data_IF_520842506597
#
_entry.id   IF_520842506597
#
_cell.length_a   1.000
_cell.length_b   1.000
_cell.length_c   1.000
_cell.angle_alpha   90.00
_cell.angle_beta   90.00
_cell.angle_gamma   90.00
#
_symmetry.space_group_name_H-M   'P 1'
#
loop_
_entity.id
_entity.type
_entity.pdbx_description
1 polymer ?
#
# COMPACT_ATOMS: atom_id res chain seq x y z
N UNK A 1 -13.61 -11.71 11.26
CA UNK A 1 -11.94 -10.83 10.63
C UNK A 1 -11.14 -11.35 9.57
N UNK A 2 -11.93 -12.95 9.20
CA UNK A 2 -10.99 -13.32 8.08
C UNK A 2 -11.39 -12.75 6.51
N UNK A 3 -12.83 -12.61 6.65
CA UNK A 3 -13.42 -11.39 5.60
C UNK A 3 -12.73 -10.32 5.45
N UNK A 4 -12.78 -9.75 6.15
CA UNK A 4 -11.96 -8.45 6.62
C UNK A 4 -10.47 -8.23 6.18
N UNK A 5 -10.25 -9.41 6.72
CA UNK A 5 -8.88 -9.48 5.60
C UNK A 5 -8.79 -10.18 4.53
N UNK A 6 -9.75 -11.17 4.14
CA UNK A 6 -10.19 -11.31 2.84
C UNK A 6 -9.63 -9.98 1.65
N UNK A 7 -10.82 -8.72 2.36
CA UNK A 7 -10.44 -7.57 1.43
C UNK A 7 -9.48 -6.67 1.26
N UNK A 8 -8.25 -7.11 2.17
CA UNK A 8 -7.37 -6.27 2.45
C UNK A 8 -6.61 -6.89 1.39
N UNK A 9 -6.81 -8.07 0.79
CA UNK A 9 -5.90 -8.97 -0.17
C UNK A 9 -6.45 -8.88 -1.67
N UNK A 10 -7.77 -8.54 -1.73
CA UNK A 10 -8.25 -8.43 -2.91
C UNK A 10 -8.20 -6.98 -3.84
N UNK A 11 -8.12 -7.35 -4.85
CA UNK A 11 -8.17 -8.50 -6.03
C UNK A 11 -7.18 -9.64 -5.93
N UNK A 12 -5.93 -9.93 -5.14
CA UNK A 12 -5.20 -11.02 -4.99
C UNK A 12 -5.27 -11.97 -3.65
N UNK A 13 -5.03 -12.97 -4.42
CA UNK A 13 -5.40 -14.51 -3.45
C UNK A 13 -4.86 -14.01 -1.93
N UNK A 14 -5.87 -14.36 -0.54
CA UNK A 14 -5.44 -14.29 0.66
C UNK A 14 -4.25 -15.49 1.01
N UNK A 15 -2.98 -15.17 1.14
CA UNK A 15 -2.20 -16.87 1.36
C UNK A 15 -2.75 -17.61 2.18
N UNK A 16 -2.56 -18.79 2.01
CA UNK A 16 -2.94 -19.96 3.53
C UNK A 16 -2.58 -19.42 4.55
N UNK A 17 -3.46 -19.95 5.53
CA UNK A 17 -3.13 -19.64 7.28
C UNK A 17 -2.27 -18.74 7.73
N UNK A 18 -2.48 -17.18 6.44
CA UNK A 18 -2.45 -16.15 7.09
C UNK A 18 -2.75 -15.86 8.18
N UNK A 19 -3.83 -16.17 8.69
CA UNK A 19 -4.79 -15.28 10.22
C UNK A 19 -3.63 -16.18 10.95
N UNK A 20 -3.67 -17.11 11.17
CA UNK A 20 -2.71 -17.98 11.95
C UNK A 20 -1.28 -17.12 12.07
N UNK A 21 -0.53 -17.44 11.53
CA UNK A 21 1.00 -16.72 11.17
C UNK A 21 1.31 -15.68 11.26
N UNK A 22 0.01 -14.87 10.78
CA UNK A 22 0.41 -12.92 11.73
C UNK A 22 -0.08 -12.53 12.40
N UNK A 23 -1.06 -13.58 13.06
CA UNK A 23 -1.61 -13.92 14.63
C UNK A 23 -2.43 -12.69 14.36
N UNK A 24 -3.51 -12.50 13.49
CA UNK A 24 -4.24 -11.19 12.94
C UNK A 24 -5.47 -11.51 14.37
N UNK A 25 -5.97 -11.98 15.05
CA UNK A 25 -6.66 -11.74 16.10
C UNK A 25 -5.98 -11.12 17.41
N UNK A 26 -4.78 -11.06 17.44
CA UNK A 26 -3.88 -10.46 18.66
C UNK A 26 -4.65 -8.45 18.31
N UNK A 27 -4.60 -8.33 17.04
CA UNK A 27 -4.74 -6.79 16.65
C UNK A 27 -6.29 -5.92 17.73
N UNK A 28 -7.12 -7.16 17.88
CA UNK A 28 -8.20 -7.00 18.59
C UNK A 28 -7.91 -7.04 20.33
N UNK A 29 -7.39 -7.45 20.93
CA UNK A 29 -6.77 -7.30 22.24
C UNK A 29 -6.83 -5.90 22.37
N UNK A 30 -7.91 -5.91 23.68
CA UNK A 30 -8.49 -4.40 24.07
C UNK A 30 -7.28 -3.36 24.27
N UNK A 31 -6.21 -3.42 24.71
CA UNK A 31 -4.95 -2.65 24.75
C UNK A 31 -4.60 -1.69 23.27
N UNK A 32 -4.45 -3.41 22.05
CA UNK A 32 -3.90 -2.93 21.41
C UNK A 32 -4.87 -2.48 20.20
N UNK A 33 -6.08 -2.75 19.91
CA UNK A 33 -7.33 -2.30 19.45
C UNK A 33 -7.58 -0.76 19.80
N UNK A 34 -7.28 -0.59 21.19
CA UNK A 34 -7.63 1.19 21.37
C UNK A 34 -6.04 1.70 20.90
N UNK A 35 -4.97 1.36 21.20
CA UNK A 35 -4.46 2.05 20.37
C UNK A 35 -4.25 2.46 18.97
N UNK A 36 -4.44 1.15 18.46
CA UNK A 36 -4.36 1.34 16.97
C UNK A 36 -5.78 2.29 16.92
N UNK A 37 -6.76 2.20 17.62
CA UNK A 37 -7.86 2.92 17.14
C UNK A 37 -7.71 4.60 17.35
N UNK A 38 -6.79 5.11 18.30
CA UNK A 38 -5.88 6.73 19.07
C UNK A 38 -5.36 6.68 17.25
N UNK A 39 -4.26 6.04 17.21
CA UNK A 39 -3.42 6.30 15.58
C UNK A 39 -4.27 7.18 14.16
N UNK A 40 -5.18 5.89 14.30
CA UNK A 40 -6.48 6.22 13.23
C UNK A 40 -6.98 7.33 13.38
N UNK A 41 -7.55 7.63 14.56
CA UNK A 41 -8.18 8.88 14.62
C UNK A 41 -7.57 10.16 14.29
N UNK A 42 -5.86 10.31 14.18
CA UNK A 42 -5.34 11.28 14.99
C UNK A 42 -4.26 11.17 13.45
N UNK A 43 -4.32 10.28 12.49
CA UNK A 43 -3.71 10.30 11.43
C UNK A 43 -3.72 11.38 10.77
N UNK A 44 -4.57 11.89 10.24
CA UNK A 44 -4.94 12.62 9.57
C UNK A 44 -4.44 14.36 9.85
N UNK A 45 -4.41 14.45 11.16
CA UNK A 45 -3.80 15.91 11.52
C UNK A 45 -2.30 15.62 11.80
N UNK A 46 -1.86 14.62 11.90
CA UNK A 46 -0.64 14.16 12.29
C UNK A 46 -0.01 14.30 10.61
N UNK A 47 -0.72 13.71 9.09
CA UNK A 47 -0.37 13.33 8.32
C UNK A 47 -0.34 14.82 7.39
N UNK A 48 -1.45 15.70 8.01
CA UNK A 48 -1.66 17.10 7.26
C UNK A 48 -0.13 18.19 8.06
N UNK A 49 0.34 18.00 9.04
CA UNK A 49 1.21 18.93 10.03
C UNK A 49 2.70 18.06 8.92
N UNK A 50 2.85 16.48 9.03
CA UNK A 50 4.40 16.12 8.74
C UNK A 50 4.60 16.15 7.14
N UNK A 51 3.29 16.13 5.76
CA UNK A 51 3.50 15.95 4.52
C UNK A 51 3.94 16.91 4.02
N UNK A 52 4.13 18.66 4.28
CA UNK A 52 5.13 19.61 3.90
C UNK A 52 6.79 19.35 4.15
N UNK A 53 6.89 18.69 4.88
CA UNK A 53 8.66 18.52 4.93
C UNK A 53 9.09 17.16 4.10
N UNK A 54 8.21 16.63 3.27
CA UNK A 54 8.09 15.45 2.26
C UNK A 54 9.29 15.61 1.49
N UNK A 55 9.63 17.54 1.13
CA UNK A 55 10.46 17.91 0.62
C UNK A 55 11.77 17.48 1.37
N UNK A 56 11.95 17.75 1.96
CA UNK A 56 13.36 17.25 3.02
C UNK A 56 13.70 16.08 2.66
N UNK A 57 13.01 15.24 2.17
CA UNK A 57 13.61 14.01 1.98
C UNK A 57 14.94 13.59 1.14
N UNK A 58 16.11 13.52 1.53
CA UNK A 58 16.83 13.35 0.40
C UNK A 58 17.77 11.69 -0.01
N UNK A 59 16.75 10.84 1.01
CA UNK A 59 17.17 9.45 0.73
C UNK A 59 16.84 8.96 -0.82
N UNK A 60 17.63 8.27 -1.24
CA UNK A 60 15.99 7.18 -2.35
C UNK A 60 15.17 6.98 -1.88
N UNK A 61 14.23 7.54 -2.87
CA UNK A 61 12.96 6.43 -2.99
C UNK A 61 12.21 6.32 -3.54
N UNK A 62 11.72 5.14 -2.80
CA UNK A 62 10.67 4.55 -3.96
C UNK A 62 9.11 4.10 -3.48
N UNK A 63 8.29 4.40 -4.14
CA UNK A 63 6.79 3.91 -3.81
C UNK A 63 6.27 2.72 -5.06
N UNK A 64 5.84 1.80 -4.24
CA UNK A 64 5.07 0.39 -5.02
C UNK A 64 3.86 0.98 -4.76
N UNK A 65 2.64 0.81 -5.42
CA UNK A 65 1.71 1.34 -5.65
C UNK A 65 0.30 0.07 -6.66
N UNK A 66 -0.31 -0.20 -5.98
CA UNK A 66 -1.37 -1.12 -6.62
C UNK A 66 -2.40 -0.24 -7.50
N UNK A 67 -3.25 -0.65 -8.48
CA UNK A 67 -4.42 0.26 -8.91
C UNK A 67 -5.41 -0.54 -8.54
N UNK A 68 -5.45 -1.50 -7.72
CA UNK A 68 -6.87 -2.27 -7.10
C UNK A 68 -6.53 -2.67 -5.42
N UNK A 69 -5.87 -1.51 -4.98
CA UNK A 69 -5.55 -0.90 -3.38
C UNK A 69 -7.42 -0.65 -3.16
N UNK A 70 -7.75 -1.40 -1.95
CA UNK A 70 -9.25 -0.71 -1.71
C UNK A 70 -9.39 -0.61 -0.27
N UNK A 71 -8.08 -0.53 0.47
CA UNK A 71 -7.68 0.08 1.66
C UNK A 71 -7.09 1.70 2.17
N UNK A 72 -6.11 2.24 0.83
CA UNK A 72 -5.69 3.30 0.64
C UNK A 72 -6.07 4.14 -0.64
N UNK A 73 -6.34 5.33 -0.73
CA UNK A 73 -6.39 6.10 -1.63
C UNK A 73 -4.78 6.41 -2.58
N UNK A 74 -4.59 5.12 -3.21
CA UNK A 74 -3.57 4.96 -3.80
C UNK A 74 -3.36 6.61 -5.31
N UNK A 75 -4.24 6.81 -5.47
CA UNK A 75 -3.49 7.90 -6.31
C UNK A 75 -4.00 9.59 -5.11
N UNK A 76 -4.61 9.50 -3.88
CA UNK A 76 -3.94 10.87 -3.33
C UNK A 76 -2.20 10.10 -2.90
N UNK A 77 -2.31 9.16 -1.85
CA UNK A 77 -1.20 9.03 -1.21
C UNK A 77 0.13 8.52 -2.00
N UNK A 78 0.23 7.62 -3.16
CA UNK A 78 1.52 7.35 -3.81
C UNK A 78 1.75 8.31 -4.86
N UNK A 79 0.61 8.91 -5.97
CA UNK A 79 0.91 10.12 -6.53
C UNK A 79 1.61 11.36 -5.77
N UNK A 80 0.72 11.20 -4.40
CA UNK A 80 1.32 12.78 -3.65
C UNK A 80 2.51 12.20 -2.85
N UNK A 81 3.19 11.29 -2.69
CA UNK A 81 4.50 10.91 -2.90
C UNK A 81 5.60 11.39 -3.62
N UNK A 82 5.22 10.82 -4.28
CA UNK A 82 5.95 10.99 -5.94
C UNK A 82 6.22 12.85 -6.38
N UNK A 83 5.13 13.35 -6.05
CA UNK A 83 4.77 14.86 -6.65
C UNK A 83 6.03 15.51 -5.20
N UNK A 84 5.79 14.78 -3.85
CA UNK A 84 6.36 15.54 -2.99
C UNK A 84 7.38 15.58 -2.67
N UNK A 85 8.33 14.39 -2.82
CA UNK A 85 9.77 13.55 -2.90
C UNK A 85 10.40 13.80 -3.38
N UNK A 86 11.56 14.90 -3.76
CA UNK A 86 12.00 15.00 -4.71
C UNK A 86 13.15 13.53 -5.21
N UNK A 87 13.02 13.44 -6.26
CA UNK A 87 13.17 11.95 -7.34
C UNK A 87 13.14 10.73 -6.67
N UNK A 88 11.72 10.76 -6.48
CA UNK A 88 10.62 9.62 -5.66
C UNK A 88 10.29 8.94 -7.45
N UNK A 89 10.82 7.31 -7.07
CA UNK A 89 10.34 6.59 -8.06
C UNK A 89 8.60 5.82 -7.61
N UNK A 90 8.12 6.14 -8.53
CA UNK A 90 6.42 5.51 -8.36
C UNK A 90 6.52 4.61 -9.30
N UNK A 91 6.20 3.36 -8.89
CA UNK A 91 6.28 2.04 -9.29
C UNK A 91 4.90 1.26 -8.78
N UNK A 92 3.71 1.49 -10.07
CA UNK A 92 2.66 1.41 -10.34
C UNK A 92 2.61 -0.23 -11.02
N UNK A 93 1.84 -0.97 -10.01
CA UNK A 93 1.32 -2.40 -10.91
C UNK A 93 -0.14 -3.11 -10.86
N UNK A 94 -0.44 -2.89 -12.11
CA UNK A 94 -1.64 -3.30 -12.63
C UNK A 94 -2.13 -4.86 -11.82
N UNK A 95 -3.45 -5.25 -11.23
CA UNK A 95 -4.23 -6.16 -10.63
C UNK A 95 -3.68 -6.11 -9.12
N UNK A 96 -3.11 -5.08 -8.79
CA UNK A 96 -2.34 -5.26 -7.58
C UNK A 96 -3.21 -4.54 -6.05
N UNK A 97 -3.64 -5.48 -5.03
CA UNK A 97 -3.85 -4.75 -4.04
C UNK A 97 -3.30 -4.32 -2.88
N UNK A 98 -3.89 -4.28 -1.66
CA UNK A 98 -2.82 -3.71 -0.51
C UNK A 98 -1.79 -4.13 -0.04
N UNK A 99 -1.32 -5.46 -0.60
CA UNK A 99 -0.60 -6.02 -0.25
C UNK A 99 0.56 -6.53 -0.75
N UNK A 100 1.55 -5.35 -1.38
CA UNK A 100 2.43 -5.98 -2.14
C UNK A 100 3.80 -6.87 -1.50
N UNK A 101 3.77 -6.08 -0.26
CA UNK A 101 4.91 -7.32 0.89
C UNK A 101 4.48 -8.90 0.53
N UNK A 102 3.42 -9.44 0.15
CA UNK A 102 2.83 -10.40 -0.19
C UNK A 102 2.53 -10.79 -1.66
N UNK A 103 2.12 -10.33 -1.95
CA UNK A 103 1.59 -10.59 -3.85
C UNK A 103 3.23 -10.28 -4.65
N UNK A 104 4.09 -9.40 -4.66
CA UNK A 104 4.90 -8.71 -5.12
C UNK A 104 6.81 -8.61 -4.04
N UNK A 105 6.54 -9.68 -3.67
CA UNK A 105 8.00 -9.73 -2.47
C UNK A 105 9.58 -9.36 -3.49
N UNK A 106 9.56 -10.11 -4.60
CA UNK A 106 10.67 -10.28 -5.89
C UNK A 106 10.43 -8.58 -6.22
N UNK A 107 9.23 -8.06 -6.39
CA UNK A 107 9.42 -6.51 -6.50
C UNK A 107 9.81 -5.60 -5.23
N UNK A 108 9.19 -5.55 -3.75
CA UNK A 108 9.35 -5.15 -2.91
C UNK A 108 11.12 -5.48 -2.70
N UNK A 109 11.84 -6.50 -2.68
CA UNK A 109 12.86 -7.04 -2.53
C UNK A 109 13.96 -6.13 -3.45
N UNK A 110 13.61 -6.29 -4.76
CA UNK A 110 14.09 -5.36 -5.41
C UNK A 110 14.33 -3.94 -5.45
N UNK A 111 13.04 -3.17 -5.25
CA UNK A 111 13.52 -1.60 -4.26
C UNK A 111 13.60 -1.50 -3.61
N UNK A 112 14.48 -2.27 -2.57
CA UNK A 112 15.13 -2.72 -1.18
C UNK A 112 16.76 -2.49 -1.71
N UNK A 113 16.98 -3.16 -2.95
CA UNK A 113 18.25 -3.13 -3.89
C UNK A 113 18.22 -1.95 -4.38
N UNK A 114 17.50 -1.36 -4.88
CA UNK A 114 17.44 0.22 -5.14
C UNK A 114 18.14 1.16 -4.70
N UNK A 115 17.37 1.06 -3.27
CA UNK A 115 17.24 2.12 -2.86
C UNK A 115 18.80 2.10 -1.79
N UNK A 116 19.08 0.91 -1.81
CA UNK A 116 20.43 0.73 -1.33
C UNK A 116 22.07 0.81 -2.72
N UNK A 117 20.97 0.91 -3.95
CA UNK A 117 22.33 1.53 -4.48
C UNK A 117 22.50 0.42 -5.72
N UNK A 118 21.99 -0.39 -5.55
CA UNK A 118 21.79 -1.83 -6.75
C UNK A 118 21.45 -0.95 -8.38
N UNK A 119 21.71 -1.45 -9.61
CA UNK A 119 21.19 -0.52 -10.62
C UNK A 119 20.14 -2.14 -10.69
N UNK A 120 18.72 -1.98 -10.52
CA UNK A 120 17.80 -2.75 -10.65
C UNK A 120 16.21 -2.07 -11.87
N UNK A 121 16.62 -2.41 -12.63
CA UNK A 121 14.76 -1.98 -13.43
C UNK A 121 13.42 -2.42 -12.73
N UNK A 122 13.17 -1.97 -11.85
CA UNK A 122 11.77 -2.12 -10.88
C UNK A 122 10.73 -1.81 -11.89
N UNK A 123 10.59 -1.42 -13.55
CA UNK A 123 10.07 -1.43 -13.95
C UNK A 123 9.40 -3.33 -14.60
N UNK A 124 10.62 -3.57 -14.84
CA UNK A 124 10.54 -4.55 -15.80
C UNK A 124 9.89 -6.12 -14.19
N UNK A 125 10.51 -5.66 -13.11
CA UNK A 125 10.01 -6.34 -12.13
C UNK A 125 8.59 -6.42 -11.99
N UNK A 126 7.96 -5.15 -11.74
CA UNK A 126 6.73 -4.65 -12.32
C UNK A 126 6.04 -5.75 -12.95
N UNK A 127 6.14 -5.61 -14.24
CA UNK A 127 5.59 -6.43 -15.16
C UNK A 127 5.57 -7.67 -15.16
N UNK A 128 7.01 -8.46 -14.68
CA UNK A 128 6.54 -9.70 -14.13
C UNK A 128 5.77 -10.12 -13.18
N UNK A 129 5.73 -9.33 -11.98
CA UNK A 129 4.32 -9.19 -11.28
C UNK A 129 3.07 -9.18 -12.07
N UNK A 130 2.82 -8.34 -12.52
CA UNK A 130 1.51 -8.50 -13.45
C UNK A 130 1.20 -9.23 -14.43
N UNK A 131 1.81 -9.60 -14.53
CA UNK A 131 1.65 -11.18 -15.69
C UNK A 131 1.57 -12.27 -14.70
N UNK A 132 2.21 -12.61 -13.43
CA UNK A 132 1.69 -13.47 -12.46
C UNK A 132 0.47 -13.32 -11.88
N UNK A 133 0.16 -11.76 -11.75
CA UNK A 133 -1.12 -11.88 -10.61
C UNK A 133 -2.71 -11.64 -11.54
N UNK A 134 -2.33 -11.23 -12.90
CA UNK A 134 -3.63 -10.68 -14.70
C UNK A 134 -4.39 -11.42 -13.89
N UNK A 135 -4.51 -12.44 -13.59
CA UNK A 135 -5.80 -13.47 -13.79
C UNK A 135 -6.10 -14.15 -12.39
N UNK A 136 -5.93 -12.96 -11.13
CA UNK A 136 -6.89 -13.58 -9.46
C UNK A 136 -7.67 -12.15 -9.58
N UNK A 137 -8.18 -12.88 -9.37
CA UNK A 137 -10.10 -12.08 -9.25
C UNK A 137 -10.39 -12.51 -7.38
N UNK A 138 -9.68 -13.18 -6.93
CA UNK A 138 -9.92 -13.16 -5.48
C UNK A 138 -11.15 -12.51 -4.75
N UNK A 139 -12.18 -13.14 -4.33
CA UNK A 139 -13.34 -12.12 -4.25
C UNK A 139 -13.65 -11.07 -4.55
N UNK A 140 -12.88 -10.30 -5.79
CA UNK A 140 -13.39 -8.86 -6.49
C UNK A 140 -14.80 -8.77 -6.33
N UNK A 141 -15.54 -7.61 -6.09
CA UNK A 141 -16.59 -7.43 -6.28
C UNK A 141 -17.45 -7.99 -5.38
N UNK A 142 -17.16 -8.80 -4.24
CA UNK A 142 -17.43 -8.41 -2.88
C UNK A 142 -16.74 -7.83 -1.81
N UNK A 143 -15.54 -7.27 -2.15
CA UNK A 143 -15.12 -6.47 -1.44
C UNK A 143 -14.91 -5.10 -2.00
N UNK A 144 -15.88 -3.64 -1.00
CA UNK A 144 -16.34 -2.52 -2.11
C UNK A 144 -15.43 -1.98 -2.46
N UNK A 145 -15.38 -1.38 -3.57
CA UNK A 145 -14.33 -0.24 -3.85
C UNK A 145 -14.34 0.93 -3.18
N UNK A 146 -13.37 1.35 -2.66
CA UNK A 146 -13.19 2.51 -2.40
C UNK A 146 -13.20 4.13 -3.62
N UNK A 147 -13.68 5.43 -3.01
CA UNK A 147 -14.22 6.16 -3.95
C UNK A 147 -13.31 7.18 -3.47
N UNK A 148 -12.31 7.59 -4.31
CA UNK A 148 -11.36 9.32 -4.18
C UNK A 148 -12.74 10.24 -3.42
N UNK A 149 -13.00 10.60 -2.04
CA UNK A 149 -13.74 12.11 -1.93
C UNK A 149 -13.69 13.35 -2.67
N UNK A 150 -14.84 13.43 -2.82
CA UNK A 150 -14.91 14.90 -3.74
C UNK A 150 -13.71 16.25 -3.69
N UNK A 151 -13.69 16.13 -2.10
CA UNK A 151 -13.25 17.66 -1.55
C UNK A 151 -12.23 17.36 -0.40
N UNK A 152 -12.62 16.28 0.37
CA UNK A 152 -12.04 16.33 1.64
C UNK A 152 -10.79 15.77 1.73
N UNK A 153 -9.73 15.23 1.58
CA UNK A 153 -8.61 14.88 1.46
C UNK A 153 -7.62 15.26 0.98
N UNK A 154 -7.58 16.51 -0.17
CA UNK A 154 -6.72 17.28 -0.88
C UNK A 154 -6.55 17.94 0.29
N UNK A 155 -4.57 17.74 0.41
CA UNK A 155 -3.76 18.70 1.18
C UNK A 155 -4.20 20.35 0.55
N UNK A 156 -4.60 21.50 1.19
CA UNK A 156 -5.49 22.54 0.98
C UNK A 156 -4.04 23.18 0.44
N UNK A 157 -4.38 23.74 -1.09
CA UNK A 157 -4.30 24.53 -2.14
C UNK A 157 -3.16 25.83 -1.23
#
# INVERSE_FOLDING_TARGET
IGDATACVFSPNTLPDFYLQNASIPLVLRPSAFRANARDVAQLHDYVRAASPAYREIKAPTVVISGDRDKVVYATIHSVGLERDIPGAELVWVRNLGHKPDWIAPDLVVGAIRKVAGEDVDLQALAKAVEGRIAGDPYKDGKCPDIKVPDAELAPGR
#
